data_IF_067552878818
#
_entry.id   IF_067552878818
#
_cell.length_a   1.000
_cell.length_b   1.000
_cell.length_c   1.000
_cell.angle_alpha   90.00
_cell.angle_beta   90.00
_cell.angle_gamma   90.00
#
_symmetry.space_group_name_H-M   'P 1'
#
loop_
_entity.id
_entity.type
_entity.pdbx_description
1 polymer ?
#
# COMPACT_ATOMS: atom_id res chain seq x y z
N UNK A 1 -10.81 14.79 -29.06
CA UNK A 1 -9.83 13.50 -28.89
C UNK A 1 -8.83 14.20 -27.71
N UNK A 2 -9.15 13.83 -26.86
CA UNK A 2 -8.26 13.62 -25.35
C UNK A 2 -7.42 11.81 -25.66
N UNK A 3 -5.80 11.88 -25.93
CA UNK A 3 -5.31 10.97 -25.46
C UNK A 3 -4.50 11.00 -24.11
N UNK A 4 -6.10 10.45 -22.91
CA UNK A 4 -5.51 9.90 -21.98
C UNK A 4 -4.21 9.32 -21.56
N UNK A 5 -3.69 9.93 -20.42
CA UNK A 5 -2.24 9.79 -19.80
C UNK A 5 -2.45 8.04 -19.64
N UNK A 6 -1.39 7.61 -20.40
CA UNK A 6 -0.56 6.27 -19.85
C UNK A 6 -0.50 5.62 -18.27
N UNK A 7 -1.64 5.58 -17.88
CA UNK A 7 -1.77 4.95 -16.49
C UNK A 7 -2.43 3.83 -16.41
N UNK A 8 -2.13 2.42 -16.35
CA UNK A 8 -2.49 1.23 -15.86
C UNK A 8 -3.93 1.38 -15.33
N UNK A 9 -4.81 0.72 -16.11
CA UNK A 9 -6.10 1.42 -15.20
C UNK A 9 -6.20 0.16 -13.50
N UNK A 10 -7.25 0.57 -12.97
CA UNK A 10 -7.09 0.72 -11.08
C UNK A 10 -7.07 -0.80 -11.22
N UNK A 11 -8.11 -1.21 -11.82
CA UNK A 11 -8.29 -2.71 -11.94
C UNK A 11 -6.60 -3.85 -11.49
N UNK A 12 -6.01 -3.58 -13.12
CA UNK A 12 -4.40 -3.94 -12.67
C UNK A 12 -3.59 -3.50 -11.27
N UNK A 13 -3.89 -2.29 -10.86
CA UNK A 13 -2.67 -2.38 -10.00
C UNK A 13 -3.48 -2.81 -8.55
N UNK A 14 -4.65 -3.25 -8.42
CA UNK A 14 -5.05 -4.51 -7.44
C UNK A 14 -4.65 -5.89 -7.88
N UNK A 15 -4.68 -5.96 -8.71
CA UNK A 15 -5.09 -7.64 -9.18
C UNK A 15 -3.77 -7.90 -10.57
N UNK A 16 -3.07 -8.97 -10.30
CA UNK A 16 -2.37 -9.59 -11.29
C UNK A 16 -3.27 -9.77 -12.90
N UNK A 17 -2.41 -9.88 -14.14
CA UNK A 17 -3.27 -10.13 -14.87
C UNK A 17 -3.25 -11.81 -15.44
N UNK A 18 -2.00 -12.62 -14.40
CA UNK A 18 -2.15 -14.10 -14.61
C UNK A 18 -3.92 -14.23 -13.21
N UNK A 19 -3.83 -14.01 -12.50
CA UNK A 19 -4.67 -14.17 -11.41
C UNK A 19 -6.29 -13.64 -12.22
N UNK A 20 -6.21 -12.64 -12.61
CA UNK A 20 -7.61 -12.31 -13.27
C UNK A 20 -7.71 -13.29 -14.24
N UNK A 21 -6.66 -13.40 -15.38
CA UNK A 21 -6.87 -14.65 -16.33
C UNK A 21 -7.90 -15.97 -15.49
N UNK A 22 -7.04 -16.40 -14.42
CA UNK A 22 -7.12 -17.61 -13.62
C UNK A 22 -8.83 -17.40 -13.55
N UNK A 23 -9.11 -16.26 -12.36
CA UNK A 23 -10.42 -16.64 -12.01
C UNK A 23 -11.61 -15.98 -12.70
N UNK A 24 -11.14 -15.39 -13.74
CA UNK A 24 -12.44 -14.48 -14.85
C UNK A 24 -12.26 -15.84 -16.38
N UNK A 25 -11.37 -16.34 -16.26
CA UNK A 25 -11.50 -17.15 -18.20
C UNK A 25 -11.35 -16.05 -19.03
N UNK A 26 -10.72 -14.87 -18.93
CA UNK A 26 -10.27 -14.14 -20.07
C UNK A 26 -8.74 -14.24 -20.66
N UNK A 27 -8.60 -14.43 -21.79
CA UNK A 27 -6.98 -14.63 -22.37
C UNK A 27 -6.45 -13.36 -21.84
N UNK A 28 -4.87 -13.81 -21.53
CA UNK A 28 -3.88 -12.53 -20.60
C UNK A 28 -3.53 -11.57 -22.15
N UNK A 29 -4.00 -12.14 -23.56
CA UNK A 29 -3.93 -11.24 -24.54
C UNK A 29 -5.15 -10.24 -24.23
N UNK A 30 -6.20 -10.38 -24.36
CA UNK A 30 -7.40 -9.35 -23.72
C UNK A 30 -7.06 -8.57 -22.58
N UNK A 31 -6.43 -9.09 -21.46
CA UNK A 31 -6.07 -8.44 -20.52
C UNK A 31 -5.40 -7.37 -20.37
N UNK A 32 -4.38 -7.97 -21.38
CA UNK A 32 -3.28 -6.72 -21.41
C UNK A 32 -3.57 -5.94 -22.35
N UNK A 33 -4.53 -6.03 -23.34
CA UNK A 33 -5.48 -4.63 -24.43
C UNK A 33 -6.12 -3.61 -23.39
N UNK A 34 -7.14 -4.30 -22.78
CA UNK A 34 -7.28 -3.30 -21.49
C UNK A 34 -7.01 -2.74 -20.22
N UNK A 35 -5.88 -3.45 -20.12
CA UNK A 35 -4.72 -2.86 -19.12
C UNK A 35 -4.17 -1.03 -19.60
N UNK A 36 -3.91 -1.54 -20.85
CA UNK A 36 -3.06 -0.33 -21.65
C UNK A 36 -4.05 0.44 -22.48
N UNK A 37 -5.20 0.29 -22.14
CA UNK A 37 -6.33 1.08 -22.77
C UNK A 37 -6.34 1.03 -24.58
N UNK A 38 -6.11 -0.37 -24.80
CA UNK A 38 -5.99 -0.45 -26.30
C UNK A 38 -7.63 -1.03 -26.90
N UNK A 39 -7.90 -1.57 -25.83
CA UNK A 39 -9.93 -1.77 -26.06
C UNK A 39 -10.12 -1.20 -24.89
N UNK A 40 -11.46 -0.66 -25.05
CA UNK A 40 -12.33 0.27 -23.64
C UNK A 40 -12.96 -1.25 -23.14
N UNK A 41 -13.07 -0.72 -21.75
CA UNK A 41 -13.92 -1.41 -21.21
C UNK A 41 -15.31 -1.88 -21.44
N UNK A 42 -15.77 -2.73 -22.38
CA UNK A 42 -17.02 -3.21 -22.40
C UNK A 42 -17.73 -3.93 -20.83
N UNK A 43 -19.29 -3.42 -21.30
CA UNK A 43 -20.02 -3.80 -20.04
C UNK A 43 -20.11 -5.14 -20.22
N UNK A 44 -20.08 -6.00 -20.54
CA UNK A 44 -20.19 -7.83 -20.76
C UNK A 44 -18.61 -8.23 -19.54
N UNK A 45 -17.58 -7.65 -20.04
CA UNK A 45 -15.96 -7.04 -19.55
C UNK A 45 -16.40 -7.04 -17.75
N UNK A 46 -17.04 -5.97 -17.99
CA UNK A 46 -16.93 -5.17 -16.02
C UNK A 46 -18.08 -6.57 -15.36
N UNK A 47 -19.15 -6.61 -16.15
CA UNK A 47 -20.39 -7.60 -15.29
C UNK A 47 -19.46 -8.88 -14.87
N UNK A 48 -18.59 -9.32 -15.78
CA UNK A 48 -18.53 -11.08 -15.69
C UNK A 48 -16.99 -10.64 -14.43
N UNK A 49 -16.46 -9.68 -14.31
CA UNK A 49 -15.83 -9.07 -13.71
C UNK A 49 -15.68 -9.10 -12.21
N UNK A 50 -16.80 -8.60 -12.37
CA UNK A 50 -17.59 -7.96 -10.89
C UNK A 50 -18.70 -9.40 -10.24
N UNK A 51 -18.97 -10.13 -11.09
CA UNK A 51 -19.19 -11.14 -10.92
C UNK A 51 -18.53 -12.36 -10.20
N UNK A 52 -17.40 -12.39 -11.01
CA UNK A 52 -16.19 -13.13 -10.44
C UNK A 52 -15.33 -13.14 -9.44
N UNK A 53 -15.41 -12.06 -8.76
CA UNK A 53 -14.83 -11.39 -7.74
C UNK A 53 -15.68 -10.66 -6.79
N UNK A 54 -17.03 -11.23 -6.68
CA UNK A 54 -18.00 -10.80 -5.94
C UNK A 54 -18.04 -9.32 -5.25
N UNK A 55 -17.65 -8.11 -6.17
CA UNK A 55 -17.54 -6.67 -5.48
C UNK A 55 -18.26 -6.04 -6.69
N UNK A 56 -18.58 -5.05 -6.24
CA UNK A 56 -19.03 -3.87 -6.78
C UNK A 56 -18.28 -3.30 -8.54
N UNK A 57 -18.74 -2.49 -9.31
CA UNK A 57 -18.16 -2.02 -10.15
C UNK A 57 -17.44 -0.92 -9.56
N UNK A 58 -17.88 -0.10 -8.80
CA UNK A 58 -17.47 1.45 -7.77
C UNK A 58 -16.05 0.49 -7.45
N UNK A 59 -15.81 -0.73 -6.52
CA UNK A 59 -14.81 -0.95 -5.75
C UNK A 59 -13.40 -1.89 -6.75
N UNK A 60 -14.05 -1.70 -7.75
CA UNK A 60 -13.06 -2.51 -8.58
C UNK A 60 -12.77 -1.61 -9.89
N UNK A 61 -13.47 -0.49 -10.57
CA UNK A 61 -13.12 0.03 -11.64
C UNK A 61 -13.46 1.99 -11.47
N UNK A 62 -13.74 2.29 -10.24
CA UNK A 62 -13.53 3.45 -9.88
C UNK A 62 -12.31 3.52 -8.91
N UNK A 63 -11.47 5.06 -9.27
CA UNK A 63 -10.29 4.60 -8.58
C UNK A 63 -10.97 5.29 -6.78
N UNK A 64 -10.35 4.05 -5.75
CA UNK A 64 -10.68 3.98 -4.93
C UNK A 64 -10.90 5.75 -4.19
N UNK A 65 -11.77 6.39 -4.56
CA UNK A 65 -11.91 7.85 -3.89
C UNK A 65 -12.12 8.09 -2.28
N UNK A 66 -11.27 6.98 -1.54
CA UNK A 66 -10.69 7.38 -0.22
C UNK A 66 -9.31 8.20 -0.47
N UNK A 67 -9.73 9.57 -0.74
CA UNK A 67 -8.71 10.41 -0.33
C UNK A 67 -8.85 9.97 0.67
N UNK A 68 -7.11 9.64 1.63
CA UNK A 68 -6.94 10.04 2.94
C UNK A 68 -7.14 11.38 3.00
N UNK A 69 -8.04 12.07 2.87
CA UNK A 69 -8.77 13.59 3.18
C UNK A 69 -9.15 13.10 4.77
N UNK A 70 -8.13 14.33 5.17
CA UNK A 70 -8.60 15.51 6.17
C UNK A 70 -9.43 16.52 5.10
N UNK A 71 -10.56 16.38 5.10
CA UNK A 71 -11.04 17.51 4.81
C UNK A 71 -10.91 19.01 5.39
N UNK A 72 -10.19 19.62 4.99
CA UNK A 72 -9.89 20.93 5.19
C UNK A 72 -10.53 21.87 3.43
N UNK A 73 -11.76 22.20 3.75
CA UNK A 73 -12.33 23.35 2.26
C UNK A 73 -11.42 24.29 2.44
N UNK A 74 -10.43 24.19 1.15
CA UNK A 74 -10.05 25.48 0.61
C UNK A 74 -8.38 25.34 0.46
N UNK A 75 -7.40 23.98 1.19
CA UNK A 75 -6.50 24.01 0.91
C UNK A 75 -5.88 23.00 -0.43
N UNK A 76 -4.87 23.41 -0.99
CA UNK A 76 -4.46 22.69 -1.99
C UNK A 76 -4.24 21.05 -1.10
N UNK A 77 -4.18 19.83 -2.23
CA UNK A 77 -4.29 18.92 -1.51
C UNK A 77 -2.65 18.29 -1.32
N UNK A 78 -1.90 18.70 -0.49
CA UNK A 78 -0.60 18.41 -0.06
C UNK A 78 -0.63 17.27 -0.04
N UNK A 79 -0.26 15.97 -0.92
CA UNK A 79 0.62 14.35 -0.72
C UNK A 79 0.93 14.42 0.99
N UNK A 80 1.29 13.00 1.24
CA UNK A 80 1.98 13.13 2.47
C UNK A 80 3.16 13.40 2.78
N UNK A 81 4.04 13.18 1.26
CA UNK A 81 5.12 13.55 1.54
C UNK A 81 5.58 15.22 1.12
N UNK A 82 4.95 15.67 0.79
CA UNK A 82 4.24 17.33 0.54
C UNK A 82 4.26 17.53 1.78
N UNK A 83 3.42 17.50 2.50
CA UNK A 83 3.05 17.82 3.84
C UNK A 83 4.56 17.29 4.65
N UNK A 84 5.09 16.30 4.83
CA UNK A 84 6.57 16.23 5.30
C UNK A 84 7.64 17.21 4.60
N UNK A 85 7.63 17.72 3.57
CA UNK A 85 8.49 18.33 3.28
C UNK A 85 8.20 19.70 3.66
N UNK A 86 7.48 20.06 3.68
CA UNK A 86 6.66 21.31 4.75
C UNK A 86 6.86 21.21 6.30
N UNK A 87 6.79 20.71 6.78
CA UNK A 87 7.08 20.59 8.29
C UNK A 87 8.77 20.18 8.44
N UNK A 88 9.59 19.70 7.78
CA UNK A 88 10.94 19.66 7.61
C UNK A 88 11.58 20.81 7.64
N UNK A 89 11.20 21.62 6.18
CA UNK A 89 11.33 22.85 5.79
C UNK A 89 11.68 23.79 7.07
N UNK A 90 10.03 23.72 7.64
CA UNK A 90 9.77 24.52 8.83
C UNK A 90 10.37 24.21 10.37
N UNK A 91 10.75 23.08 10.75
CA UNK A 91 11.61 22.33 11.54
C UNK A 91 13.56 23.37 11.24
N UNK A 92 13.97 23.11 10.60
CA UNK A 92 15.22 23.95 9.74
C UNK A 92 15.26 25.22 9.34
N UNK A 93 14.07 25.92 9.48
CA UNK A 93 13.75 27.39 8.80
C UNK A 93 14.00 27.59 7.95
N UNK A 94 14.16 26.49 5.93
CA UNK A 94 14.35 27.01 4.98
C UNK A 94 13.01 27.24 4.21
N UNK A 95 13.55 27.78 3.66
CA UNK A 95 12.51 28.32 2.41
C UNK A 95 12.85 27.10 1.33
N UNK A 96 11.77 26.75 0.57
CA UNK A 96 11.47 25.92 0.01
C UNK A 96 12.56 25.96 -1.39
N UNK A 97 13.22 27.35 -2.07
CA UNK A 97 14.20 27.09 -2.56
C UNK A 97 15.56 26.56 -2.14
N UNK A 98 15.92 27.29 -0.66
CA UNK A 98 17.25 26.90 0.12
C UNK A 98 16.90 25.13 -0.12
N UNK A 99 15.67 24.39 0.66
CA UNK A 99 15.53 22.81 0.79
C UNK A 99 16.01 22.53 -0.51
N UNK A 100 15.52 22.74 -2.06
CA UNK A 100 16.11 22.70 -3.45
C UNK A 100 17.55 22.46 -3.55
N UNK A 101 18.16 23.43 -2.72
CA UNK A 101 19.90 23.76 -2.81
C UNK A 101 20.51 22.74 -2.16
N UNK A 102 19.82 22.59 -0.85
CA UNK A 102 20.05 21.55 -0.06
C UNK A 102 20.43 20.56 -0.47
N UNK A 103 19.38 19.45 -0.91
CA UNK A 103 18.94 18.56 -1.52
C UNK A 103 19.50 18.25 -2.98
N UNK A 104 19.80 19.45 -3.68
CA UNK A 104 20.10 18.89 -4.61
C UNK A 104 19.03 18.74 -5.92
N UNK A 105 18.10 19.38 -5.56
CA UNK A 105 16.95 19.20 -6.32
C UNK A 105 16.57 20.46 -6.73
N UNK A 106 15.16 20.57 -8.02
CA UNK A 106 15.36 21.81 -8.92
C UNK A 106 14.33 22.46 -7.84
N UNK A 107 14.00 23.21 -8.13
CA UNK A 107 12.32 24.65 -7.38
C UNK A 107 11.24 23.68 -7.83
N UNK A 108 11.68 23.26 -9.05
CA UNK A 108 10.37 22.84 -9.72
C UNK A 108 10.16 21.53 -8.86
N UNK A 109 11.06 20.81 -8.92
CA UNK A 109 10.76 19.35 -8.07
C UNK A 109 10.36 19.47 -6.70
N UNK A 110 10.60 20.57 -6.22
CA UNK A 110 10.43 20.45 -4.63
C UNK A 110 8.96 21.25 -4.82
N UNK A 111 8.56 22.23 -5.82
CA UNK A 111 7.17 22.54 -5.70
C UNK A 111 6.23 21.30 -6.48
N UNK A 112 6.91 20.68 -6.93
CA UNK A 112 5.73 19.33 -7.57
C UNK A 112 5.38 18.34 -6.20
N UNK A 113 6.81 17.88 -5.69
CA UNK A 113 6.42 17.32 -4.50
C UNK A 113 5.38 17.89 -3.79
N UNK A 114 5.68 19.28 -3.43
CA UNK A 114 4.41 19.62 -2.36
C UNK A 114 3.49 19.64 -3.06
N UNK A 115 3.08 20.11 -4.57
CA UNK A 115 1.83 19.81 -5.46
C UNK A 115 1.06 18.55 -5.19
N UNK A 116 2.01 17.51 -4.42
CA UNK A 116 1.28 16.11 -4.59
C UNK A 116 1.86 15.45 -6.09
N UNK A 117 2.70 15.57 -6.50
CA UNK A 117 3.63 14.84 -7.76
C UNK A 117 4.15 13.65 -7.18
N UNK A 118 4.14 12.32 -7.59
CA UNK A 118 4.78 11.02 -7.09
C UNK A 118 6.22 11.27 -7.59
N UNK A 119 7.18 11.97 -6.46
CA UNK A 119 8.72 11.78 -6.97
C UNK A 119 9.46 10.51 -7.22
N UNK A 120 9.79 10.40 -8.04
CA UNK A 120 11.00 9.28 -8.74
C UNK A 120 11.67 8.65 -7.21
N UNK A 121 11.80 7.10 -7.22
CA UNK A 121 12.74 6.48 -6.02
C UNK A 121 13.90 7.57 -5.98
N UNK A 122 15.01 7.81 -7.04
CA UNK A 122 15.68 8.31 -6.93
C UNK A 122 16.02 9.79 -6.51
N UNK A 123 14.76 10.49 -6.51
CA UNK A 123 14.40 11.89 -5.75
C UNK A 123 13.98 11.65 -4.49
N UNK A 124 13.78 10.64 -4.08
CA UNK A 124 13.45 10.74 -2.73
C UNK A 124 15.02 9.74 -1.88
N UNK A 125 15.75 9.22 -2.55
CA UNK A 125 17.09 8.76 -2.39
C UNK A 125 18.02 10.44 -2.23
N UNK A 126 18.04 11.14 -2.53
CA UNK A 126 18.65 12.73 -2.21
C UNK A 126 17.77 13.05 -1.61
N UNK A 127 16.22 13.46 -1.21
CA UNK A 127 16.32 13.48 0.15
C UNK A 127 16.56 13.36 1.69
N UNK A 128 16.60 11.49 1.48
CA UNK A 128 17.06 10.85 2.56
C UNK A 128 18.82 10.93 2.99
N UNK A 129 19.37 11.41 1.73
CA UNK A 129 21.03 11.67 2.00
C UNK A 129 21.52 13.09 2.39
N UNK A 130 20.44 14.14 2.52
CA UNK A 130 20.21 15.18 3.35
C UNK A 130 19.80 15.53 4.44
N UNK A 131 18.37 14.83 4.31
CA UNK A 131 17.92 14.73 5.58
C UNK A 131 17.83 13.60 6.80
N UNK A 132 18.19 12.13 6.01
CA UNK A 132 17.92 10.96 7.01
C UNK A 132 19.13 10.86 7.77
N UNK A 133 19.69 11.69 8.71
CA UNK A 133 20.67 11.25 9.75
C UNK A 133 22.43 10.99 9.47
N UNK A 134 23.05 10.69 10.04
CA UNK A 134 24.03 10.44 9.68
C UNK A 134 24.38 9.24 9.71
N UNK A 135 23.62 8.09 10.53
CA UNK A 135 24.33 6.76 10.11
C UNK A 135 23.31 5.34 9.18
N UNK A 136 23.88 4.78 9.09
CA UNK A 136 23.33 3.88 7.42
C UNK A 136 21.60 3.55 7.81
N UNK A 137 21.80 2.67 9.15
CA UNK A 137 20.33 2.36 9.64
C UNK A 137 19.16 3.50 9.74
N UNK A 138 19.90 4.55 10.33
CA UNK A 138 18.75 5.60 9.95
C UNK A 138 18.35 6.15 9.15
N UNK A 139 19.11 5.93 7.71
CA UNK A 139 19.12 6.66 6.47
C UNK A 139 17.60 5.31 5.60
N UNK A 140 18.04 4.42 5.91
CA UNK A 140 17.03 3.02 5.68
C UNK A 140 15.93 3.16 5.77
N UNK A 141 16.13 3.07 6.98
CA UNK A 141 14.59 3.56 8.02
C UNK A 141 13.48 4.78 7.68
N UNK A 142 14.62 5.68 7.32
CA UNK A 142 14.06 6.71 6.82
C UNK A 142 13.82 7.09 5.31
N UNK A 143 14.37 6.28 4.35
CA UNK A 143 14.25 6.12 3.23
C UNK A 143 13.08 4.99 2.94
N UNK A 144 12.54 4.41 3.44
CA UNK A 144 11.26 3.50 4.01
C UNK A 144 10.10 4.35 3.90
N UNK A 145 10.29 5.45 5.22
CA UNK A 145 9.16 6.01 5.29
C UNK A 145 9.08 7.29 4.47
N UNK A 146 9.94 7.76 3.55
CA UNK A 146 9.55 8.43 2.20
C UNK A 146 8.96 7.81 1.10
N UNK A 147 9.06 6.61 0.72
CA UNK A 147 8.52 5.47 -0.04
C UNK A 147 7.62 5.31 0.37
N UNK A 148 6.84 5.18 1.43
CA UNK A 148 5.22 4.80 1.85
C UNK A 148 5.06 6.12 1.75
N UNK A 149 5.29 7.63 1.94
CA UNK A 149 4.57 8.77 1.95
C UNK A 149 4.47 8.79 0.32
N UNK A 150 5.41 8.60 -0.25
CA UNK A 150 5.46 8.80 -1.98
C UNK A 150 4.32 7.98 -2.29
N UNK A 151 3.92 6.45 -1.48
CA UNK A 151 2.88 5.65 -2.04
C UNK A 151 3.82 4.63 -2.79
N UNK A 152 4.75 4.44 -2.63
CA UNK A 152 5.53 3.28 -3.34
C UNK A 152 5.42 2.08 -2.52
N UNK A 153 5.37 2.36 -1.17
CA UNK A 153 5.03 1.13 -0.59
C UNK A 153 3.77 1.21 0.50
N UNK A 154 3.17 0.02 0.87
CA UNK A 154 2.12 0.15 1.50
C UNK A 154 2.90 0.72 3.45
N UNK A 155 2.23 1.13 4.09
CA UNK A 155 2.77 1.44 5.66
C UNK A 155 2.98 -0.04 5.34
N UNK A 156 3.74 -0.74 6.22
CA UNK A 156 4.35 -1.99 6.64
C UNK A 156 3.60 -1.91 7.75
N UNK A 157 2.84 -2.98 8.35
CA UNK A 157 1.90 -2.99 9.52
C UNK A 157 3.02 -3.02 10.40
N UNK A 158 3.31 -2.53 11.45
CA UNK A 158 4.19 -2.06 12.74
C UNK A 158 2.85 -2.79 13.62
N UNK A 159 2.50 -4.14 13.22
CA UNK A 159 2.56 -5.41 14.07
C UNK A 159 4.12 -5.21 14.77
N UNK A 160 3.99 -4.45 15.75
CA UNK A 160 5.04 -4.83 16.69
C UNK A 160 5.22 -5.85 17.52
N UNK A 161 6.14 -6.98 16.37
CA UNK A 161 6.35 -7.94 17.04
C UNK A 161 6.11 -8.51 18.19
N UNK A 162 5.24 -8.95 18.72
CA UNK A 162 5.83 -8.58 20.55
C UNK A 162 6.19 -9.49 20.51
N UNK A 163 7.03 -9.13 21.78
CA UNK A 163 8.45 -10.16 22.23
C UNK A 163 8.13 -11.43 22.39
N UNK A 164 6.91 -12.18 22.59
CA UNK A 164 7.04 -13.81 22.35
C UNK A 164 6.80 -14.34 21.18
N UNK A 165 6.12 -13.05 20.08
CA UNK A 165 5.99 -13.26 18.52
C UNK A 165 7.94 -13.54 18.25
N UNK A 166 8.28 -12.59 18.30
CA UNK A 166 9.81 -12.38 18.05
C UNK A 166 10.54 -13.46 18.60
N UNK A 167 10.77 -13.54 19.52
CA UNK A 167 11.37 -15.00 20.25
C UNK A 167 10.67 -16.35 19.53
N UNK A 168 9.76 -16.60 19.39
CA UNK A 168 8.91 -17.86 18.75
C UNK A 168 9.68 -17.56 17.22
N UNK A 169 9.83 -16.40 15.98
CA UNK A 169 10.64 -16.94 15.35
C UNK A 169 12.16 -17.25 15.15
N UNK A 170 12.35 -16.63 15.98
CA UNK A 170 13.86 -16.62 16.43
C UNK A 170 14.18 -17.98 16.52
N UNK A 171 13.28 -18.96 17.26
CA UNK A 171 13.56 -19.92 18.16
C UNK A 171 12.85 -21.14 16.75
N UNK A 172 12.02 -20.72 15.39
CA UNK A 172 11.61 -21.84 14.67
C UNK A 172 12.83 -21.35 13.83
N UNK A 173 13.77 -20.78 13.96
CA UNK A 173 14.83 -20.41 12.72
C UNK A 173 16.29 -21.36 13.05
N UNK A 174 15.85 -22.54 14.43
CA UNK A 174 16.86 -23.17 14.62
C UNK A 174 15.97 -24.48 14.55
N UNK A 175 14.89 -24.64 13.93
CA UNK A 175 14.35 -26.32 13.52
C UNK A 175 14.09 -26.48 12.73
N UNK A 176 14.47 -28.09 12.17
CA UNK A 176 14.41 -28.20 10.61
C UNK A 176 12.73 -28.63 10.30
N UNK A 177 12.83 -29.24 9.14
CA UNK A 177 11.57 -29.16 8.28
C UNK A 177 10.09 -30.10 9.22
N UNK A 178 10.84 -31.16 10.11
CA UNK A 178 9.39 -31.77 10.55
C UNK A 178 9.54 -31.22 11.95
N UNK A 179 10.32 -30.87 12.62
CA UNK A 179 9.97 -30.07 14.00
C UNK A 179 8.82 -28.82 13.63
N UNK A 180 9.03 -28.11 12.63
CA UNK A 180 8.44 -26.71 12.16
C UNK A 180 6.79 -27.53 11.90
N UNK A 181 6.60 -28.32 11.14
CA UNK A 181 5.21 -29.61 11.07
C UNK A 181 4.77 -29.73 12.16
N UNK A 182 5.23 -30.01 13.20
CA UNK A 182 4.84 -30.51 14.12
C UNK A 182 4.51 -29.17 14.68
N UNK A 183 4.97 -28.18 14.90
CA UNK A 183 4.55 -26.39 15.54
C UNK A 183 3.11 -26.05 14.43
N UNK A 184 3.25 -26.00 13.45
CA UNK A 184 2.54 -25.93 12.47
C UNK A 184 0.76 -26.80 12.77
N UNK A 185 0.87 -27.93 12.77
CA UNK A 185 0.07 -28.97 13.40
C UNK A 185 -0.66 -28.80 14.82
N UNK A 186 0.58 -28.00 15.64
CA UNK A 186 -0.37 -27.54 16.92
C UNK A 186 -0.88 -26.35 17.25
N UNK A 187 -0.21 -25.55 16.31
CA UNK A 187 -0.64 -24.30 15.65
C UNK A 187 -2.41 -24.44 15.27
N UNK A 188 -2.71 -25.09 14.23
CA UNK A 188 -3.87 -25.51 13.99
C UNK A 188 -4.74 -25.91 14.72
N UNK A 189 -4.56 -26.99 16.30
CA UNK A 189 -5.24 -27.83 16.35
C UNK A 189 -5.86 -26.62 17.87
N UNK A 190 -4.76 -25.30 18.41
CA UNK A 190 -5.51 -24.07 18.72
C UNK A 190 -6.36 -23.30 18.48
N UNK A 191 -6.06 -23.68 16.93
CA UNK A 191 -6.95 -22.63 16.05
C UNK A 191 -8.59 -23.30 16.30
N UNK A 192 -8.82 -24.44 16.28
CA UNK A 192 -9.98 -25.27 16.52
C UNK A 192 -10.70 -25.61 17.56
N UNK A 193 -9.58 -25.47 19.00
CA UNK A 193 -10.04 -25.73 19.91
C UNK A 193 -10.49 -24.14 20.36
N UNK A 194 -9.85 -22.96 19.68
CA UNK A 194 -10.72 -21.41 20.08
C UNK A 194 -12.03 -21.27 19.61
N UNK A 195 -12.04 -21.95 17.72
CA UNK A 195 -13.29 -21.66 16.98
C UNK A 195 -14.27 -22.53 18.06
N UNK A 196 -14.09 -24.01 18.81
CA UNK A 196 -14.98 -24.76 19.13
C UNK A 196 -15.52 -23.93 20.65
N UNK A 197 -14.39 -22.92 21.54
CA UNK A 197 -15.05 -22.34 22.48
C UNK A 197 -15.92 -20.94 22.36
N UNK A 198 -16.07 -20.76 20.84
CA UNK A 198 -16.30 -19.32 20.62
C UNK A 198 -18.18 -19.73 20.05
N UNK A 199 -18.22 -20.88 19.43
CA UNK A 199 -19.45 -21.14 19.23
C UNK A 199 -20.11 -21.25 20.23
N UNK A 200 -19.47 -22.35 21.19
CA UNK A 200 -20.43 -22.03 22.22
C UNK A 200 -20.90 -21.35 23.54
N UNK A 201 -20.23 -20.05 23.56
CA UNK A 201 -20.58 -18.97 24.21
C UNK A 201 -21.72 -18.04 23.33
N UNK A 202 -21.72 -18.34 22.07
CA UNK A 202 -23.00 -17.47 21.32
C UNK A 202 -24.13 -18.47 21.68
N UNK A 203 -24.56 -19.56 21.79
CA UNK A 203 -25.73 -20.18 21.87
C UNK A 203 -26.46 -19.91 23.43
N UNK A 204 -25.82 -19.26 24.13
CA UNK A 204 -26.35 -18.68 25.81
C UNK A 204 -26.63 -17.40 25.91
N UNK A 205 -26.84 -16.30 24.34
CA UNK A 205 -26.78 -15.10 24.56
C UNK A 205 -28.59 -14.73 23.78
N UNK A 206 -29.55 -16.25 23.74
CA UNK A 206 -30.79 -16.04 23.52
C UNK A 206 -31.55 -15.54 24.58
N UNK A 207 -32.34 -14.27 24.37
CA UNK A 207 -33.46 -13.70 25.09
C UNK A 207 -33.99 -13.55 26.43
N UNK A 208 -33.92 -12.28 26.14
CA UNK A 208 -35.23 -12.41 27.19
C UNK A 208 -35.94 -11.13 26.90
N UNK A 209 -36.87 -11.30 26.81
CA UNK A 209 -38.53 -10.68 26.71
C UNK A 209 -38.67 -9.14 26.89
#
# INVERSE_FOLDING_TARGET
MLREIVGQHPLFIKYTRDWLHSVTGYSKGMLSRVATGKIPLSRSFIDRVCYRLNRSEEALFLPDDTPTQCLVPGGCATSALGQWLEDECAKQHLSLRQAAAKTGLSHATIADIKSGSHPDPGTIRKLVETCGGDGPRQKLAFEDRLLVYAGYRTERPEEELDEPLAKLLDTMKKFNRREVEVVTRFADFLAEVKASQKERETDCKGEPE
#
